data_IF_589008247806
#
_entry.id   IF_589008247806
#
_cell.length_a   1.000
_cell.length_b   1.000
_cell.length_c   1.000
_cell.angle_alpha   90.00
_cell.angle_beta   90.00
_cell.angle_gamma   90.00
#
_symmetry.space_group_name_H-M   'P 1'
#
loop_
_entity.id
_entity.type
_entity.pdbx_description
1 polymer ?
#
# COMPACT_ATOMS: atom_id res chain seq x y z
N UNK A 1 -8.48 26.66 -34.59
CA UNK A 1 -8.32 25.41 -34.38
C UNK A 1 -8.94 24.87 -33.56
N UNK A 2 -9.02 23.75 -34.24
CA UNK A 2 -10.14 22.46 -33.60
C UNK A 2 -9.33 21.97 -32.31
N UNK A 3 -10.18 21.78 -30.88
CA UNK A 3 -9.49 21.48 -29.52
C UNK A 3 -8.91 20.04 -29.88
N UNK A 4 -7.62 19.80 -29.22
CA UNK A 4 -7.07 18.65 -28.59
C UNK A 4 -7.85 18.08 -27.86
N UNK A 5 -8.19 16.96 -27.87
CA UNK A 5 -8.75 16.24 -26.65
C UNK A 5 -7.84 15.54 -26.00
N UNK A 6 -8.56 16.19 -24.68
CA UNK A 6 -8.47 16.25 -23.22
C UNK A 6 -8.74 14.53 -22.83
N UNK A 7 -7.61 14.08 -23.54
CA UNK A 7 -7.32 11.99 -23.76
C UNK A 7 -7.75 11.49 -21.71
N UNK A 8 -7.12 12.53 -21.18
CA UNK A 8 -6.95 12.05 -19.59
C UNK A 8 -8.46 12.75 -18.96
N UNK A 9 -8.93 13.12 -19.64
CA UNK A 9 -10.63 13.96 -19.03
C UNK A 9 -11.84 12.58 -19.01
N UNK A 10 -11.35 12.21 -20.00
CA UNK A 10 -12.79 11.43 -20.40
C UNK A 10 -12.29 9.74 -19.36
N UNK A 11 -11.54 10.15 -19.05
CA UNK A 11 -10.70 8.44 -18.65
C UNK A 11 -11.37 8.50 -17.12
N UNK A 12 -11.28 9.42 -16.66
CA UNK A 12 -11.73 9.49 -14.86
C UNK A 12 -13.56 9.69 -15.01
N UNK A 13 -14.56 9.37 -15.84
CA UNK A 13 -15.99 9.58 -15.47
C UNK A 13 -16.59 8.61 -15.81
N UNK A 14 -15.91 7.21 -14.93
CA UNK A 14 -16.21 5.81 -15.22
C UNK A 14 -17.55 5.67 -13.98
N UNK A 15 -18.95 6.15 -14.07
CA UNK A 15 -20.01 5.99 -12.92
C UNK A 15 -19.47 4.02 -12.64
N UNK A 16 -19.85 3.83 -11.33
CA UNK A 16 -19.68 2.60 -10.57
C UNK A 16 -20.73 2.19 -10.15
N UNK A 17 -21.51 1.14 -11.16
CA UNK A 17 -22.92 0.75 -10.59
C UNK A 17 -21.99 -1.05 -10.50
N UNK A 18 -22.10 -1.85 -9.14
CA UNK A 18 -22.10 -2.49 -8.42
C UNK A 18 -22.50 -3.21 -6.94
N UNK A 19 -23.81 -3.61 -7.37
CA UNK A 19 -25.00 -3.72 -6.34
C UNK A 19 -24.87 -5.46 -6.22
N UNK A 20 -25.25 -6.14 -5.25
CA UNK A 20 -25.05 -7.57 -4.40
C UNK A 20 -24.33 -8.44 -4.79
N UNK A 21 -23.37 -9.36 -4.09
CA UNK A 21 -24.00 -10.21 -3.10
C UNK A 21 -23.38 -10.63 -1.64
N UNK A 22 -23.67 -10.25 -0.51
CA UNK A 22 -23.43 -11.16 0.18
C UNK A 22 -24.37 -12.11 0.70
N UNK A 23 -24.13 -13.62 0.85
CA UNK A 23 -24.95 -14.57 1.41
C UNK A 23 -24.02 -15.50 2.11
N UNK A 24 -24.34 -15.37 3.49
CA UNK A 24 -23.88 -16.79 3.97
C UNK A 24 -23.00 -18.44 3.70
N UNK A 25 -22.34 -18.63 4.65
CA UNK A 25 -22.73 -19.80 5.17
C UNK A 25 -21.95 -19.83 6.81
N UNK A 26 -23.03 -19.80 7.46
CA UNK A 26 -22.66 -21.00 8.87
C UNK A 26 -23.05 -21.81 9.27
N UNK A 27 -22.54 -22.75 10.59
CA UNK A 27 -23.14 -23.88 11.61
C UNK A 27 -22.12 -25.32 10.89
N UNK A 28 -22.05 -26.01 12.16
CA UNK A 28 -21.83 -27.32 12.24
C UNK A 28 -20.65 -27.56 12.31
N UNK A 29 -19.84 -27.84 13.60
CA UNK A 29 -21.05 -28.76 15.04
C UNK A 29 -19.67 -29.28 16.24
N UNK A 30 -20.19 -29.70 17.31
CA UNK A 30 -18.68 -30.07 17.91
C UNK A 30 -19.14 -31.75 18.34
N UNK A 31 -18.34 -32.09 18.38
CA UNK A 31 -18.14 -33.62 18.94
C UNK A 31 -16.93 -33.71 19.27
N UNK A 32 -16.75 -34.02 20.73
CA UNK A 32 -15.60 -35.08 21.41
C UNK A 32 -16.10 -36.23 21.63
N UNK A 33 -14.84 -36.89 21.87
CA UNK A 33 -14.59 -38.50 21.98
C UNK A 33 -13.01 -38.91 22.29
N UNK A 34 -12.84 -38.93 23.12
CA UNK A 34 -10.98 -39.17 23.93
C UNK A 34 -11.13 -41.28 23.42
N UNK A 35 -9.71 -40.83 23.48
CA UNK A 35 -8.74 -42.45 23.57
C UNK A 35 -7.51 -42.14 23.80
N UNK A 36 -6.92 -42.66 25.26
CA UNK A 36 -5.65 -42.05 25.41
C UNK A 36 -4.63 -42.91 24.83
N UNK A 37 -3.89 -42.19 24.22
CA UNK A 37 -2.24 -42.95 23.65
C UNK A 37 -1.12 -41.90 24.43
N UNK A 38 -0.66 -41.61 25.17
CA UNK A 38 0.71 -40.77 26.26
C UNK A 38 1.48 -41.82 25.27
N UNK A 39 2.47 -41.64 24.57
CA UNK A 39 4.27 -41.10 24.66
C UNK A 39 4.74 -40.50 23.61
N UNK A 40 4.23 -39.48 22.81
CA UNK A 40 5.13 -38.65 21.83
C UNK A 40 4.34 -37.32 22.19
N UNK A 41 3.88 -36.71 22.94
CA UNK A 41 3.15 -35.35 23.17
C UNK A 41 4.24 -34.02 23.11
N UNK A 42 5.57 -35.08 23.69
CA UNK A 42 6.60 -33.21 24.26
C UNK A 42 7.07 -32.97 22.43
N UNK A 43 6.98 -33.89 21.64
CA UNK A 43 8.03 -33.04 20.50
C UNK A 43 6.72 -32.70 19.30
N UNK A 44 5.78 -33.03 19.47
CA UNK A 44 4.45 -32.28 18.63
C UNK A 44 4.37 -30.71 19.07
N UNK A 45 4.29 -30.43 20.88
CA UNK A 45 3.95 -29.64 21.17
C UNK A 45 4.97 -28.29 21.03
N UNK A 46 6.32 -28.97 21.67
CA UNK A 46 7.10 -28.18 21.30
C UNK A 46 7.39 -27.69 19.73
N UNK A 47 7.36 -28.64 18.95
CA UNK A 47 7.45 -28.22 17.31
C UNK A 47 6.40 -26.97 16.91
N UNK A 48 5.28 -27.51 17.67
CA UNK A 48 4.40 -26.39 16.75
C UNK A 48 4.39 -24.91 18.04
N UNK A 49 5.09 -24.98 19.02
CA UNK A 49 5.51 -23.87 19.47
C UNK A 49 6.92 -23.76 19.08
N UNK A 50 7.67 -23.90 18.09
CA UNK A 50 8.55 -23.82 17.52
C UNK A 50 8.26 -22.93 16.00
N UNK A 51 7.40 -23.34 15.39
CA UNK A 51 6.70 -23.24 14.40
C UNK A 51 5.77 -21.64 15.11
N UNK A 52 4.97 -22.05 15.63
CA UNK A 52 4.25 -20.12 16.25
C UNK A 52 5.53 -19.24 16.67
N UNK A 53 6.33 -19.63 17.27
CA UNK A 53 7.76 -18.48 17.63
C UNK A 53 8.23 -17.99 16.53
N UNK A 54 8.35 -19.24 15.04
CA UNK A 54 8.97 -18.82 14.17
C UNK A 54 7.80 -18.01 13.47
N UNK A 55 6.95 -17.98 13.32
CA UNK A 55 5.89 -17.38 12.93
C UNK A 55 5.50 -16.13 13.35
N UNK A 56 5.52 -15.84 14.39
CA UNK A 56 5.79 -14.57 15.42
C UNK A 56 6.94 -14.11 15.21
N UNK A 57 8.30 -14.65 14.98
CA UNK A 57 9.64 -14.12 14.37
C UNK A 57 9.49 -13.30 13.34
N UNK A 58 8.81 -13.93 12.54
CA UNK A 58 8.55 -13.61 10.94
C UNK A 58 7.83 -12.55 11.10
N UNK A 59 6.91 -12.60 11.89
CA UNK A 59 5.65 -11.51 11.64
C UNK A 59 6.47 -10.07 12.68
N UNK A 60 7.58 -10.16 13.35
CA UNK A 60 7.88 -9.46 14.67
C UNK A 60 8.88 -8.55 12.95
N UNK A 61 9.81 -9.35 12.09
CA UNK A 61 10.44 -9.37 11.10
C UNK A 61 10.06 -8.56 10.33
N UNK A 62 8.60 -8.61 10.22
CA UNK A 62 7.75 -7.51 9.14
C UNK A 62 7.10 -6.31 9.51
N UNK A 63 7.63 -5.69 10.62
CA UNK A 63 6.96 -4.47 11.08
C UNK A 63 7.23 -3.68 10.60
N UNK A 64 7.35 -2.53 10.17
CA UNK A 64 7.13 -1.09 9.40
C UNK A 64 8.02 -0.53 10.17
N UNK A 65 9.10 0.06 9.78
CA UNK A 65 10.25 0.56 10.66
C UNK A 65 9.96 2.40 10.62
N UNK A 66 8.50 2.71 9.93
CA UNK A 66 7.97 4.15 9.79
C UNK A 66 7.23 3.70 9.08
N UNK A 67 5.41 4.61 9.47
CA UNK A 67 4.49 4.87 9.42
C UNK A 67 4.12 6.28 8.89
N UNK A 68 3.71 6.31 7.66
CA UNK A 68 3.84 7.95 7.72
C UNK A 68 2.37 8.12 6.14
N UNK A 69 1.51 9.30 6.40
CA UNK A 69 0.16 9.51 6.57
C UNK A 69 0.27 10.64 5.35
N UNK A 70 -0.17 10.61 4.36
CA UNK A 70 -0.16 11.48 3.48
C UNK A 70 -1.55 11.75 2.87
N UNK A 71 -1.86 13.64 3.15
CA UNK A 71 -3.13 13.86 3.24
C UNK A 71 -3.44 14.78 1.89
N UNK A 72 -4.07 14.73 1.30
CA UNK A 72 -4.15 15.59 0.05
C UNK A 72 -5.67 15.79 -0.54
N UNK A 73 -5.54 17.58 -0.30
CA UNK A 73 -6.95 18.18 -0.81
C UNK A 73 -7.18 18.02 -2.26
N UNK A 74 -6.26 17.63 -3.54
CA UNK A 74 -6.56 17.48 -5.13
C UNK A 74 -7.05 15.84 -4.88
N UNK A 75 -8.30 15.85 -5.54
CA UNK A 75 -9.00 14.93 -6.38
C UNK A 75 -8.21 13.42 -6.83
N UNK A 76 -8.76 12.22 -6.13
CA UNK A 76 -7.44 10.98 -6.82
C UNK A 76 -8.38 10.89 -8.21
N UNK A 77 -9.20 10.62 -8.46
CA UNK A 77 -10.04 10.43 -9.80
C UNK A 77 -10.78 8.69 -8.98
N UNK A 78 -10.99 7.95 -9.77
CA UNK A 78 -11.85 6.70 -9.54
C UNK A 78 -10.39 6.05 -9.62
N UNK A 79 -10.52 5.55 -8.22
CA UNK A 79 -9.64 4.51 -7.89
C UNK A 79 -10.29 3.10 -7.60
N UNK A 80 -9.11 1.85 -8.23
CA UNK A 80 -9.88 0.50 -7.80
C UNK A 80 -9.74 0.29 -5.99
N UNK A 81 -11.16 -0.20 -6.05
CA UNK A 81 -11.39 -0.90 -4.86
C UNK A 81 -10.00 -1.11 -3.54
N UNK A 82 -9.32 -2.38 -4.45
CA UNK A 82 -7.93 -2.53 -3.50
C UNK A 82 -7.18 -1.34 -3.31
N UNK A 83 -7.06 -0.14 -3.85
CA UNK A 83 -6.12 0.77 -4.13
C UNK A 83 -6.65 1.62 -2.98
N UNK A 84 -8.17 2.26 -3.32
CA UNK A 84 -8.97 3.07 -2.41
C UNK A 84 -8.95 2.44 -0.81
N UNK A 85 -9.14 1.00 -0.64
CA UNK A 85 -9.41 0.29 0.60
C UNK A 85 -11.40 0.79 1.11
N UNK A 86 -11.21 1.38 2.29
CA UNK A 86 -13.09 1.17 2.61
C UNK A 86 -13.15 3.06 2.42
N UNK A 87 -12.04 3.82 2.21
CA UNK A 87 -12.65 4.93 2.22
C UNK A 87 -13.85 5.60 1.20
N UNK A 88 -14.57 6.08 2.23
CA UNK A 88 -15.39 6.98 1.71
C UNK A 88 -15.17 7.60 -0.47
N UNK A 89 -16.12 7.31 -1.04
CA UNK A 89 -15.85 8.46 -2.40
C UNK A 89 -16.09 9.50 -2.37
N UNK A 90 -16.96 9.64 -1.57
CA UNK A 90 -17.43 11.36 -1.69
C UNK A 90 -16.80 12.13 -0.42
N UNK A 91 -15.06 12.00 -0.17
CA UNK A 91 -14.55 13.28 0.66
C UNK A 91 -13.45 14.17 -0.13
N UNK A 92 -13.55 14.90 0.26
CA UNK A 92 -13.26 16.08 0.28
C UNK A 92 -11.60 16.15 0.33
N UNK A 93 -11.16 15.25 0.76
CA UNK A 93 -9.77 14.86 1.03
C UNK A 93 -9.35 13.48 0.59
N UNK A 94 -8.20 13.07 0.45
CA UNK A 94 -7.50 11.77 0.36
C UNK A 94 -6.58 11.11 1.09
N UNK A 95 -6.32 10.27 1.95
CA UNK A 95 -5.22 9.76 3.13
C UNK A 95 -4.81 8.59 2.32
N UNK A 96 -3.46 8.41 2.57
CA UNK A 96 -2.87 7.23 1.95
C UNK A 96 -1.59 7.04 3.22
N UNK A 97 -2.02 5.64 3.69
CA UNK A 97 -0.70 5.00 4.44
C UNK A 97 0.47 4.62 4.02
N UNK A 98 1.16 5.25 4.00
CA UNK A 98 2.91 4.63 3.71
C UNK A 98 3.27 3.87 4.83
N UNK A 99 4.14 2.36 4.26
CA UNK A 99 4.69 2.35 5.32
C UNK A 99 6.14 1.66 4.57
N UNK A 100 7.38 1.62 5.63
CA UNK A 100 8.57 1.25 5.26
C UNK A 100 9.11 0.12 6.29
N UNK A 101 9.36 -0.78 5.32
CA UNK A 101 10.47 -2.39 5.52
C UNK A 101 11.50 -2.31 5.38
N UNK A 102 12.15 -3.40 6.10
CA UNK A 102 13.34 -3.43 5.19
C UNK A 102 13.12 -4.68 4.25
N UNK A 103 13.95 -4.56 2.95
CA UNK A 103 13.77 -5.47 1.72
C UNK A 103 15.10 -6.03 2.39
N UNK A 104 16.39 -5.77 2.86
CA UNK A 104 17.67 -6.67 2.95
C UNK A 104 18.33 -6.19 4.28
N UNK A 105 18.10 -7.26 5.33
CA UNK A 105 19.18 -6.93 6.77
C UNK A 105 20.46 -7.05 6.70
N UNK A 106 20.81 -7.84 5.40
CA UNK A 106 22.34 -8.09 5.66
C UNK A 106 23.19 -6.93 5.15
N UNK A 107 22.17 -5.91 4.57
CA UNK A 107 22.78 -4.42 3.75
C UNK A 107 23.15 -3.16 5.15
N UNK A 108 22.48 -3.96 6.59
CA UNK A 108 22.13 -3.29 7.92
C UNK A 108 23.89 -3.53 8.24
N UNK A 109 24.27 -4.53 8.75
CA UNK A 109 25.56 -4.67 8.85
C UNK A 109 26.60 -4.37 8.77
N UNK A 110 26.42 -4.19 7.14
CA UNK A 110 27.79 -3.82 6.83
C UNK A 110 28.07 -2.31 5.91
N UNK A 111 26.92 -1.54 6.68
CA UNK A 111 26.62 0.28 7.03
C UNK A 111 27.41 1.11 8.37
N UNK A 112 27.96 0.03 9.15
CA UNK A 112 28.45 0.94 10.19
C UNK A 112 29.94 1.29 9.33
N UNK A 113 30.42 0.76 8.44
CA UNK A 113 31.43 1.38 7.72
C UNK A 113 31.59 2.15 7.23
N UNK A 114 30.25 2.71 6.71
CA UNK A 114 30.20 3.47 5.47
C UNK A 114 29.41 4.82 5.53
N UNK A 115 29.26 5.11 7.66
CA UNK A 115 28.95 6.41 7.80
C UNK A 115 29.29 7.62 7.78
N UNK A 116 30.80 7.50 7.20
CA UNK A 116 31.71 8.36 6.86
C UNK A 116 31.82 9.28 5.48
N UNK A 117 30.87 8.52 4.81
CA UNK A 117 30.65 9.46 2.98
C UNK A 117 29.68 10.25 3.19
N UNK A 118 29.61 11.65 3.17
CA UNK A 118 28.91 12.79 3.38
C UNK A 118 27.17 12.12 2.67
N UNK A 119 26.41 12.52 4.09
CA UNK A 119 25.36 12.25 3.25
C UNK A 119 24.28 12.64 3.02
N UNK A 120 24.57 13.27 1.63
CA UNK A 120 24.04 14.30 1.05
C UNK A 120 22.76 13.75 0.73
N UNK A 121 21.96 12.75 0.36
CA UNK A 121 21.13 12.37 0.08
C UNK A 121 20.41 11.65 1.02
N UNK A 122 18.91 11.96 1.30
CA UNK A 122 17.70 12.12 2.11
C UNK A 122 17.59 10.59 2.13
N UNK A 123 17.56 9.99 1.29
CA UNK A 123 16.84 8.32 1.69
C UNK A 123 18.44 7.62 2.38
N UNK A 124 19.30 8.07 2.48
CA UNK A 124 20.72 7.62 2.95
C UNK A 124 20.61 8.28 4.81
N UNK A 125 19.71 8.53 5.06
CA UNK A 125 19.56 9.33 6.52
C UNK A 125 19.55 7.92 7.35
N UNK A 126 20.30 7.81 8.54
CA UNK A 126 20.05 6.60 9.12
C UNK A 126 18.38 6.76 10.12
N UNK A 127 17.89 7.70 9.83
CA UNK A 127 16.34 8.23 10.29
C UNK A 127 15.71 7.99 9.45
N UNK A 128 14.78 6.71 10.09
CA UNK A 128 13.99 5.98 8.99
C UNK A 128 12.49 7.09 8.63
N UNK A 129 11.99 7.63 9.31
CA UNK A 129 11.06 8.75 9.15
C UNK A 129 11.48 10.39 7.68
N UNK A 130 13.05 10.20 8.03
CA UNK A 130 13.19 11.47 6.95
C UNK A 130 13.53 10.75 5.75
N UNK A 131 13.75 9.57 5.65
CA UNK A 131 13.85 8.32 4.25
C UNK A 131 12.26 8.21 3.86
N UNK A 132 11.48 8.31 4.88
CA UNK A 132 9.77 7.91 4.39
C UNK A 132 9.49 9.84 4.05
N UNK A 133 9.34 10.95 5.23
CA UNK A 133 8.96 11.61 4.43
C UNK A 133 9.38 12.74 2.95
N UNK A 134 10.84 12.13 2.97
CA UNK A 134 11.31 12.72 1.69
C UNK A 134 10.59 12.10 0.46
N UNK A 135 10.53 10.60 0.66
CA UNK A 135 9.81 9.93 -0.35
C UNK A 135 8.21 10.99 -0.76
N UNK A 136 7.03 10.69 0.38
CA UNK A 136 6.34 11.05 0.09
C UNK A 136 6.10 12.73 -0.38
N UNK A 137 6.84 13.47 -0.25
CA UNK A 137 7.63 15.11 -0.62
C UNK A 137 7.69 14.58 -2.06
N UNK A 138 8.58 13.79 -2.48
CA UNK A 138 8.35 13.71 -4.14
C UNK A 138 7.10 13.47 -4.37
N UNK A 139 6.59 12.56 -3.66
CA UNK A 139 5.23 12.30 -4.50
C UNK A 139 3.76 13.16 -4.57
N UNK A 140 4.33 14.22 -3.62
CA UNK A 140 3.99 15.16 -3.90
C UNK A 140 4.18 16.02 -4.88
N UNK A 141 5.40 16.40 -5.26
CA UNK A 141 5.99 17.11 -6.13
C UNK A 141 5.63 16.46 -7.41
N UNK A 142 5.66 15.48 -7.24
CA UNK A 142 5.43 14.39 -8.85
C UNK A 142 3.76 14.26 -9.17
N UNK A 143 2.95 14.62 -8.36
CA UNK A 143 1.46 14.90 -8.80
C UNK A 143 1.24 15.99 -9.30
N UNK A 144 1.82 17.48 -8.83
CA UNK A 144 1.61 18.76 -9.39
C UNK A 144 2.78 18.99 -10.90
N UNK A 145 3.35 17.50 -11.46
CA UNK A 145 3.42 17.85 -12.84
C UNK A 145 2.69 17.55 -14.05
N UNK A 146 1.18 17.20 -13.27
CA UNK A 146 -0.35 16.55 -14.23
C UNK A 146 -0.92 17.67 -13.96
N UNK A 147 -1.02 18.66 -14.28
CA UNK A 147 -1.67 20.27 -14.09
C UNK A 147 -3.03 20.29 -15.28
N UNK A 148 -4.07 20.66 -14.64
CA UNK A 148 -5.23 21.52 -15.41
C UNK A 148 -5.03 22.60 -15.14
N UNK A 149 -5.14 22.62 -16.72
CA UNK A 149 -4.98 24.31 -16.78
C UNK A 149 -6.45 25.00 -16.66
N UNK A 150 -7.54 24.57 -16.26
CA UNK A 150 -8.72 25.46 -16.07
C UNK A 150 -8.70 25.20 -14.69
N UNK A 151 -8.49 24.15 -14.21
CA UNK A 151 -8.57 24.76 -12.24
C UNK A 151 -7.39 25.42 -12.10
N UNK A 152 -6.05 25.72 -12.71
CA UNK A 152 -4.77 25.73 -11.91
C UNK A 152 -4.25 24.92 -11.25
N UNK A 153 -5.06 24.16 -10.88
CA UNK A 153 -4.40 22.80 -9.88
C UNK A 153 -4.06 21.78 -10.51
N UNK A 154 -3.49 20.71 -9.92
CA UNK A 154 -2.92 19.36 -10.26
C UNK A 154 -4.51 18.50 -10.65
N UNK A 155 -4.25 17.58 -11.88
CA UNK A 155 -5.29 17.42 -11.84
C UNK A 155 -5.55 15.46 -11.08
N UNK A 156 -4.55 15.08 -10.18
CA UNK A 156 -4.52 14.33 -9.39
C UNK A 156 -3.82 14.04 -8.09
N UNK A 157 -3.81 14.20 -7.08
CA UNK A 157 -2.65 14.03 -6.13
C UNK A 157 -1.97 12.77 -5.98
N UNK A 158 -2.34 11.31 -6.97
CA UNK A 158 -1.43 10.70 -7.30
C UNK A 158 -0.10 11.54 -8.23
N UNK A 159 1.32 10.90 -7.93
CA UNK A 159 2.09 11.20 -8.95
C UNK A 159 1.98 10.52 -10.33
N UNK A 160 2.67 11.16 -11.75
CA UNK A 160 2.13 11.04 -13.08
C UNK A 160 2.09 9.86 -13.76
N UNK A 161 3.11 8.96 -12.85
CA UNK A 161 3.59 7.50 -13.31
C UNK A 161 2.74 6.33 -12.76
N UNK A 162 2.22 7.02 -11.54
CA UNK A 162 0.66 6.23 -10.79
C UNK A 162 -0.35 6.18 -11.70
N UNK A 163 -0.83 7.44 -11.99
CA UNK A 163 -1.79 7.88 -13.36
C UNK A 163 -1.98 7.36 -14.31
N UNK A 164 -0.89 6.93 -14.95
CA UNK A 164 -0.68 6.14 -16.34
C UNK A 164 -0.64 4.82 -16.07
N UNK A 165 -0.49 4.24 -14.93
CA UNK A 165 -0.31 2.67 -14.74
C UNK A 165 -1.96 2.65 -14.30
N UNK A 166 -2.82 3.41 -13.49
CA UNK A 166 -4.29 3.20 -13.50
C UNK A 166 -4.73 3.30 -14.85
N UNK A 167 -5.11 4.47 -15.80
CA UNK A 167 -5.34 4.59 -16.90
C UNK A 167 -4.70 2.78 -17.95
N UNK A 168 -4.04 2.26 -18.18
CA UNK A 168 -2.85 1.00 -18.50
C UNK A 168 -4.14 0.21 -18.00
N UNK A 169 -4.13 0.18 -16.66
CA UNK A 169 -5.11 -0.56 -15.98
C UNK A 169 -6.29 -1.03 -16.52
N UNK A 170 -7.00 0.23 -16.23
CA UNK A 170 -8.51 0.56 -16.82
C UNK A 170 -8.95 0.55 -18.24
N UNK A 171 -8.14 0.63 -19.28
CA UNK A 171 -7.91 -0.11 -20.53
C UNK A 171 -8.10 -1.41 -20.74
N UNK A 172 -7.13 -2.22 -19.94
CA UNK A 172 -7.32 -3.71 -20.10
C UNK A 172 -8.61 -4.29 -19.19
N UNK A 173 -8.58 -3.87 -17.92
CA UNK A 173 -9.91 -4.24 -17.18
C UNK A 173 -11.00 -4.04 -18.23
N UNK A 174 -11.79 -2.82 -18.83
CA UNK A 174 -12.43 -2.47 -19.89
C UNK A 174 -12.43 -3.08 -21.52
N UNK A 175 -11.37 -4.13 -21.72
CA UNK A 175 -10.88 -4.89 -22.87
C UNK A 175 -11.88 -6.31 -22.55
N UNK A 176 -11.60 -6.84 -21.04
CA UNK A 176 -12.17 -7.93 -21.25
C UNK A 176 -13.34 -7.84 -20.25
#
# INVERSE_FOLDING_TARGET
MPMEDDIFGEFFNLEEDDELLVENMNDKGLNESGAAMDTEQGNVKERFESLLNQEEMAHLDQQPLAVGYYVSTAKCGPLPKWLRGDAPLDTNFHTFKATLHIHNRYALENDELNMKTDNSHKLDSPITYEALRYVLERYNALSWLNIDPLMQDRKSCLPIHHSILLQMYYAYKNYI
#
